data_IF_846879177376
#
_entry.id   IF_846879177376
#
_cell.length_a   1.000
_cell.length_b   1.000
_cell.length_c   1.000
_cell.angle_alpha   90.00
_cell.angle_beta   90.00
_cell.angle_gamma   90.00
#
_symmetry.space_group_name_H-M   'P 1'
#
loop_
_entity.id
_entity.type
_entity.pdbx_description
1 polymer ?
#
# COMPACT_ATOMS: atom_id res chain seq x y z
N UNK A 1 -14.56 25.05 -41.62
CA UNK A 1 -13.31 24.35 -40.41
C UNK A 1 -13.90 22.94 -40.08
N UNK A 2 -12.90 21.94 -40.79
CA UNK A 2 -13.13 20.54 -40.22
C UNK A 2 -12.04 20.41 -38.70
N UNK A 3 -12.32 20.33 -37.81
CA UNK A 3 -11.90 19.91 -37.20
C UNK A 3 -11.23 18.17 -37.19
N UNK A 4 -9.74 18.51 -37.32
CA UNK A 4 -9.40 16.97 -37.04
C UNK A 4 -9.01 16.34 -35.81
N UNK A 5 -9.22 14.88 -35.80
CA UNK A 5 -9.22 14.26 -34.05
C UNK A 5 -7.57 14.38 -34.05
N UNK A 6 -7.56 15.19 -32.87
CA UNK A 6 -5.93 14.28 -32.10
C UNK A 6 -6.16 13.34 -31.26
N UNK A 7 -6.65 12.58 -31.88
CA UNK A 7 -6.00 11.12 -31.20
C UNK A 7 -5.15 10.92 -31.03
N UNK A 8 -3.86 10.93 -29.94
CA UNK A 8 -2.37 9.99 -30.12
C UNK A 8 -2.98 8.66 -29.35
N UNK A 9 -3.31 7.85 -30.07
CA UNK A 9 -2.62 6.39 -30.29
C UNK A 9 -2.01 6.09 -29.19
N UNK A 10 -1.55 5.38 -27.80
CA UNK A 10 -0.47 4.95 -27.64
C UNK A 10 0.01 4.03 -28.28
N UNK A 11 0.90 3.76 -29.25
CA UNK A 11 1.79 2.77 -29.97
C UNK A 11 2.21 2.40 -28.51
N UNK A 12 2.24 1.14 -28.80
CA UNK A 12 3.58 0.21 -27.66
C UNK A 12 5.00 0.45 -27.96
N UNK A 13 5.57 0.99 -26.89
CA UNK A 13 7.17 0.80 -27.46
C UNK A 13 7.84 -0.55 -27.53
N UNK A 14 8.56 -0.90 -28.95
CA UNK A 14 9.21 -2.12 -29.11
C UNK A 14 9.87 -2.59 -28.14
N UNK A 15 10.25 -4.04 -28.67
CA UNK A 15 11.44 -3.91 -27.63
C UNK A 15 12.39 -4.27 -27.35
N UNK A 16 13.13 -3.35 -28.92
CA UNK A 16 14.23 -3.06 -29.52
C UNK A 16 14.39 -1.98 -28.86
N UNK A 17 13.62 -1.23 -29.14
CA UNK A 17 13.54 0.86 -28.90
C UNK A 17 13.79 0.42 -27.07
N UNK A 18 13.25 -0.51 -26.27
CA UNK A 18 12.91 -0.23 -24.69
C UNK A 18 14.75 -0.82 -24.91
N UNK A 19 15.17 -1.54 -24.78
CA UNK A 19 16.21 -2.26 -24.80
C UNK A 19 17.44 -1.55 -25.10
N UNK A 20 17.19 -0.70 -26.43
CA UNK A 20 18.30 0.36 -26.72
C UNK A 20 18.41 1.39 -25.54
N UNK A 21 17.15 1.94 -25.06
CA UNK A 21 17.01 3.08 -24.16
C UNK A 21 17.73 1.94 -22.61
N UNK A 22 17.59 0.77 -22.47
CA UNK A 22 18.02 0.79 -20.95
C UNK A 22 19.48 0.50 -21.58
N UNK A 23 19.91 -0.02 -22.74
CA UNK A 23 21.65 -0.54 -22.63
C UNK A 23 22.28 1.11 -22.21
N UNK A 24 21.52 2.23 -22.55
CA UNK A 24 22.19 2.97 -22.56
C UNK A 24 22.38 4.14 -21.16
N UNK A 25 21.20 3.88 -20.11
CA UNK A 25 21.28 4.27 -19.04
C UNK A 25 22.09 3.51 -17.87
N UNK A 26 23.15 4.42 -17.20
CA UNK A 26 24.27 4.62 -16.25
C UNK A 26 23.85 3.50 -15.09
N UNK A 27 24.24 2.20 -14.33
CA UNK A 27 23.75 1.49 -13.36
C UNK A 27 24.92 1.10 -12.50
N UNK A 28 25.10 1.08 -11.10
CA UNK A 28 25.64 0.46 -10.36
C UNK A 28 25.71 -1.16 -10.45
N UNK A 29 26.62 -1.81 -10.30
CA UNK A 29 26.81 -3.40 -10.64
C UNK A 29 26.47 -3.91 -9.40
N UNK A 30 25.79 -4.97 -9.47
CA UNK A 30 26.05 -6.07 -8.12
C UNK A 30 25.76 -7.34 -8.21
N UNK A 31 26.14 -8.07 -7.62
CA UNK A 31 25.80 -9.59 -7.49
C UNK A 31 24.80 -10.02 -6.73
N UNK A 32 23.30 -10.38 -7.10
CA UNK A 32 22.75 -10.78 -6.15
C UNK A 32 22.68 -12.85 -5.92
N UNK A 33 22.80 -12.50 -4.84
CA UNK A 33 23.42 -14.28 -4.46
C UNK A 33 22.09 -14.84 -3.32
N UNK A 34 21.97 -16.02 -3.66
CA UNK A 34 21.57 -16.52 -2.14
C UNK A 34 21.89 -18.32 -2.34
N UNK A 35 21.30 -18.91 -1.34
CA UNK A 35 21.60 -20.42 -1.41
C UNK A 35 20.28 -21.01 -1.53
N UNK A 36 20.36 -22.22 -2.31
CA UNK A 36 18.61 -23.06 -2.20
C UNK A 36 18.79 -23.98 -0.91
N UNK A 37 17.46 -24.90 -0.56
CA UNK A 37 17.38 -25.37 0.55
C UNK A 37 18.19 -26.60 0.78
N UNK A 38 18.86 -26.95 -0.15
CA UNK A 38 20.12 -27.88 -0.03
C UNK A 38 21.39 -27.34 0.24
N UNK A 39 21.84 -26.15 0.55
CA UNK A 39 22.81 -25.39 0.71
C UNK A 39 23.16 -24.83 -0.64
N UNK A 40 23.26 -25.26 -1.79
CA UNK A 40 23.70 -25.10 -3.48
C UNK A 40 23.58 -23.75 -3.42
N UNK A 41 24.74 -22.71 -3.85
CA UNK A 41 24.75 -21.28 -3.64
C UNK A 41 24.29 -20.81 -5.23
N UNK A 42 23.53 -19.99 -5.30
CA UNK A 42 23.01 -19.76 -6.78
C UNK A 42 22.81 -17.88 -6.84
N UNK A 43 23.53 -17.38 -7.82
CA UNK A 43 23.64 -15.98 -7.57
C UNK A 43 23.66 -15.44 -9.55
N UNK A 44 23.33 -14.32 -9.66
CA UNK A 44 23.15 -13.14 -10.96
C UNK A 44 24.10 -12.03 -10.72
N UNK A 45 24.38 -11.76 -11.80
CA UNK A 45 24.73 -10.00 -11.92
C UNK A 45 23.58 -8.87 -12.45
N UNK A 46 23.10 -8.36 -11.02
CA UNK A 46 22.42 -6.71 -11.41
C UNK A 46 22.55 -6.07 -11.63
N UNK A 47 21.69 -5.01 -12.18
CA UNK A 47 21.99 -4.27 -12.78
C UNK A 47 20.30 -2.91 -12.52
N UNK A 48 19.73 -4.09 -12.75
CA UNK A 48 18.15 -3.36 -11.97
C UNK A 48 18.48 -3.52 -10.46
N UNK A 49 18.24 -2.91 -9.59
CA UNK A 49 18.20 -2.43 -8.04
C UNK A 49 18.49 -0.67 -7.88
N UNK A 50 17.77 -0.26 -6.95
CA UNK A 50 17.42 0.51 -5.94
C UNK A 50 16.94 0.75 -4.60
N UNK A 51 17.34 1.52 -3.95
CA UNK A 51 16.74 1.48 -2.49
C UNK A 51 15.57 2.52 -2.80
N UNK A 52 14.56 1.68 -2.09
CA UNK A 52 12.92 2.06 -1.69
C UNK A 52 12.30 3.06 -0.73
N UNK A 53 13.13 2.65 0.85
CA UNK A 53 12.46 3.56 1.77
C UNK A 53 13.58 2.97 2.61
N UNK A 54 13.79 3.96 3.39
CA UNK A 54 14.76 4.03 4.95
C UNK A 54 13.87 3.52 5.78
N UNK A 55 13.01 3.36 5.82
CA UNK A 55 11.58 2.92 7.15
C UNK A 55 11.03 1.91 6.82
N UNK A 56 10.77 0.55 6.49
CA UNK A 56 12.14 -0.12 7.38
C UNK A 56 12.97 0.20 5.96
N UNK A 57 14.26 -0.21 6.16
CA UNK A 57 15.78 -0.17 5.46
C UNK A 57 15.60 -1.00 4.28
N UNK A 58 14.72 -0.21 3.42
CA UNK A 58 14.64 -1.38 1.86
C UNK A 58 15.22 -1.32 0.44
N UNK A 59 15.64 -2.34 0.02
CA UNK A 59 15.98 -2.08 -1.13
C UNK A 59 15.44 -3.55 -2.27
N UNK A 60 15.13 -3.09 -3.51
CA UNK A 60 14.75 -3.43 -4.81
C UNK A 60 15.54 -4.20 -5.42
N UNK A 61 15.61 -5.41 -5.62
CA UNK A 61 16.43 -5.87 -6.98
C UNK A 61 15.09 -6.65 -8.00
N UNK A 62 15.15 -6.48 -9.94
CA UNK A 62 14.26 -7.29 -10.33
C UNK A 62 15.10 -8.32 -10.93
N UNK A 63 14.42 -9.87 -10.64
CA UNK A 63 15.34 -10.99 -11.14
C UNK A 63 14.41 -11.60 -12.29
N UNK A 64 14.90 -11.79 -13.35
CA UNK A 64 13.83 -12.61 -14.54
C UNK A 64 13.38 -13.85 -14.04
N UNK A 65 12.56 -14.47 -13.92
CA UNK A 65 11.39 -15.34 -13.77
C UNK A 65 11.65 -16.61 -13.93
N UNK A 66 12.16 -16.57 -15.32
CA UNK A 66 13.06 -17.92 -15.64
C UNK A 66 14.33 -18.62 -14.65
N UNK A 67 14.78 -17.77 -14.09
CA UNK A 67 16.51 -17.98 -13.44
C UNK A 67 16.36 -18.39 -12.88
N UNK A 68 17.37 -19.29 -12.15
CA UNK A 68 17.18 -19.98 -11.13
C UNK A 68 17.71 -19.40 -9.78
N UNK A 69 18.28 -18.06 -9.80
CA UNK A 69 18.23 -17.57 -8.64
C UNK A 69 17.12 -17.03 -7.79
N UNK A 70 16.19 -16.37 -8.47
CA UNK A 70 14.67 -16.02 -8.32
C UNK A 70 13.94 -17.26 -7.67
N UNK A 71 14.64 -18.21 -8.36
CA UNK A 71 13.38 -20.10 -7.71
C UNK A 71 14.07 -19.78 -6.18
N UNK A 72 15.32 -19.76 -6.00
CA UNK A 72 15.99 -20.02 -4.86
C UNK A 72 15.46 -18.73 -3.82
N UNK A 73 15.77 -17.76 -4.18
CA UNK A 73 15.29 -16.50 -3.24
C UNK A 73 13.87 -17.04 -2.85
N UNK A 74 12.65 -17.08 -4.00
CA UNK A 74 11.44 -17.69 -3.00
C UNK A 74 11.29 -18.90 -1.98
N UNK A 75 12.25 -19.32 -2.33
CA UNK A 75 12.41 -20.55 -1.35
C UNK A 75 13.05 -19.82 0.00
N UNK A 76 14.45 -19.54 -0.21
CA UNK A 76 15.02 -18.94 1.33
C UNK A 76 14.30 -17.31 1.88
N UNK A 77 13.94 -16.75 1.31
CA UNK A 77 13.37 -15.73 1.42
C UNK A 77 13.84 -15.24 1.88
N UNK A 78 15.65 -15.15 1.74
CA UNK A 78 16.73 -14.27 1.93
C UNK A 78 17.59 -13.96 0.45
N UNK A 79 18.23 -12.88 0.64
CA UNK A 79 19.32 -12.73 -0.28
C UNK A 79 20.41 -11.96 0.08
N UNK A 80 21.72 -12.08 -0.50
CA UNK A 80 22.96 -10.60 -0.35
C UNK A 80 22.63 -10.00 -1.58
N UNK A 81 22.93 -8.82 -1.46
CA UNK A 81 23.52 -7.95 -2.72
C UNK A 81 24.85 -7.53 -2.68
N UNK A 82 25.75 -7.41 -3.51
CA UNK A 82 27.08 -7.79 -3.72
C UNK A 82 27.21 -6.53 -4.76
N UNK A 83 27.53 -5.60 -3.70
CA UNK A 83 27.67 -4.17 -4.91
C UNK A 83 29.15 -4.28 -5.29
N UNK A 84 29.48 -4.40 -6.11
CA UNK A 84 30.48 -4.65 -6.95
C UNK A 84 31.29 -3.18 -7.22
N UNK A 85 32.57 -3.36 -7.00
CA UNK A 85 33.79 -1.77 -7.18
C UNK A 85 34.69 -2.19 -8.68
N UNK A 86 35.00 -1.34 -9.19
CA UNK A 86 36.04 -1.82 -10.43
C UNK A 86 36.74 -2.88 -10.64
N UNK A 87 37.32 -3.44 -9.73
CA UNK A 87 38.35 -4.67 -9.38
C UNK A 87 37.23 -5.75 -9.61
N UNK A 88 35.86 -5.57 -9.29
CA UNK A 88 34.74 -7.08 -9.46
C UNK A 88 34.37 -7.10 -10.58
N UNK A 89 34.95 -6.21 -11.28
CA UNK A 89 34.54 -6.73 -13.31
C UNK A 89 34.22 -8.12 -13.50
N UNK A 90 35.41 -8.79 -13.27
CA UNK A 90 35.26 -10.15 -13.83
C UNK A 90 33.92 -10.85 -12.89
N UNK A 91 33.58 -11.01 -11.78
CA UNK A 91 32.40 -11.52 -10.71
C UNK A 91 31.45 -10.78 -11.62
N UNK A 92 31.15 -9.87 -12.09
CA UNK A 92 30.30 -9.21 -13.10
C UNK A 92 30.07 -9.60 -13.87
N UNK A 93 31.04 -10.30 -14.87
CA UNK A 93 30.77 -11.13 -16.36
C UNK A 93 30.72 -12.44 -16.02
N UNK A 94 31.27 -12.84 -14.99
CA UNK A 94 30.79 -14.37 -14.69
C UNK A 94 29.78 -14.90 -14.52
N UNK A 95 28.85 -13.73 -13.26
CA UNK A 95 27.50 -13.91 -12.94
C UNK A 95 26.34 -13.83 -13.99
N UNK A 96 27.03 -12.82 -15.22
CA UNK A 96 26.45 -12.75 -16.08
C UNK A 96 26.04 -13.54 -17.40
N UNK A 97 27.35 -15.11 -17.42
CA UNK A 97 27.73 -15.62 -18.33
C UNK A 97 26.65 -16.36 -18.55
N UNK A 98 25.62 -17.45 -17.43
CA UNK A 98 24.78 -17.91 -17.55
C UNK A 98 25.60 -19.14 -16.76
N UNK A 99 27.34 -19.55 -16.78
CA UNK A 99 27.70 -20.97 -16.25
C UNK A 99 26.89 -21.61 -15.13
N UNK A 100 27.23 -22.99 -14.87
CA UNK A 100 26.46 -23.42 -13.62
C UNK A 100 27.55 -23.49 -12.35
N UNK A 101 29.03 -23.17 -12.64
CA UNK A 101 30.29 -23.19 -12.04
C UNK A 101 30.66 -22.15 -11.10
N UNK A 102 29.33 -20.50 -11.63
CA UNK A 102 29.77 -19.58 -10.83
C UNK A 102 31.05 -19.30 -9.17
N UNK A 103 30.66 -20.43 -8.67
CA UNK A 103 31.45 -20.02 -7.31
C UNK A 103 32.22 -20.67 -7.25
N UNK A 104 33.22 -21.68 -7.97
CA UNK A 104 34.00 -22.55 -8.28
C UNK A 104 35.48 -21.16 -8.93
N UNK A 105 34.72 -20.38 -9.25
CA UNK A 105 36.00 -19.31 -9.44
C UNK A 105 35.87 -17.70 -9.25
N UNK A 106 35.18 -17.64 -8.38
CA UNK A 106 34.91 -16.31 -7.46
C UNK A 106 35.46 -16.95 -6.05
N UNK A 107 36.22 -15.92 -5.12
CA UNK A 107 36.32 -15.74 -3.98
C UNK A 107 34.60 -15.35 -3.31
N UNK A 108 34.33 -16.17 -2.13
CA UNK A 108 33.53 -16.31 -1.36
C UNK A 108 33.29 -16.82 -0.47
N UNK A 109 32.29 -16.25 0.82
CA UNK A 109 32.26 -16.62 2.19
C UNK A 109 30.75 -17.04 2.35
N UNK A 110 30.06 -17.71 3.25
CA UNK A 110 29.12 -17.69 4.18
C UNK A 110 28.88 -16.88 5.23
N UNK A 111 28.19 -15.79 4.93
CA UNK A 111 27.74 -14.66 5.84
C UNK A 111 26.89 -15.20 7.16
N UNK A 112 26.28 -13.91 7.58
CA UNK A 112 25.76 -14.38 9.14
C UNK A 112 24.35 -15.23 9.16
N UNK A 113 23.36 -15.12 7.83
CA UNK A 113 22.22 -15.10 7.34
C UNK A 113 22.45 -16.77 6.07
N UNK A 114 23.78 -17.10 6.33
CA UNK A 114 23.87 -18.26 5.37
C UNK A 114 24.21 -18.06 4.01
N UNK A 115 24.30 -17.11 3.58
CA UNK A 115 24.29 -16.23 2.33
C UNK A 115 25.54 -15.99 1.75
N UNK A 116 25.81 -16.42 0.59
CA UNK A 116 27.26 -16.43 -0.47
C UNK A 116 27.63 -14.63 -0.25
N UNK A 117 28.74 -14.25 0.14
CA UNK A 117 29.14 -12.91 0.12
C UNK A 117 30.70 -12.87 -1.25
N UNK A 118 30.62 -11.45 -1.53
CA UNK A 118 31.72 -11.84 -2.17
C UNK A 118 32.56 -10.57 -1.84
N UNK A 119 33.52 -10.64 -0.36
CA UNK A 119 34.46 -9.49 -0.17
C UNK A 119 34.91 -9.01 -0.75
N UNK A 120 36.33 -9.98 -1.99
CA UNK A 120 37.31 -9.43 -2.55
C UNK A 120 36.97 -8.66 -3.67
N UNK A 121 35.16 -8.52 -4.14
CA UNK A 121 34.71 -8.29 -5.06
C UNK A 121 33.94 -6.97 -4.62
N UNK A 122 33.39 -6.75 -4.08
CA UNK A 122 32.55 -5.88 -3.39
C UNK A 122 32.93 -4.60 -2.47
N UNK A 123 32.38 -3.31 -2.84
CA UNK A 123 32.56 -1.87 -1.86
C UNK A 123 31.43 -2.06 -1.24
N UNK A 124 30.29 -2.96 -1.11
CA UNK A 124 29.48 -2.68 -0.12
C UNK A 124 28.79 -4.19 -0.45
N UNK A 125 28.03 -5.15 1.15
CA UNK A 125 26.89 -5.60 0.91
C UNK A 125 25.94 -6.09 2.10
N UNK A 126 24.90 -6.02 1.51
CA UNK A 126 23.56 -6.09 2.12
C UNK A 126 22.98 -7.57 2.44
N UNK A 127 22.94 -8.09 3.38
CA UNK A 127 22.41 -9.32 3.75
C UNK A 127 20.68 -8.82 4.19
N UNK A 128 19.37 -9.32 3.28
CA UNK A 128 18.47 -9.05 3.20
C UNK A 128 16.95 -10.17 3.49
N UNK A 129 16.07 -9.90 3.84
CA UNK A 129 15.17 -10.76 3.91
C UNK A 129 13.78 -10.38 3.35
N UNK A 130 13.55 -11.00 2.66
CA UNK A 130 12.20 -10.75 1.32
C UNK A 130 11.10 -10.35 2.38
N UNK A 131 10.68 -9.01 2.19
CA UNK A 131 9.48 -8.67 2.71
C UNK A 131 8.73 -9.02 1.53
N UNK A 132 8.40 -8.94 -0.12
CA UNK A 132 7.92 -8.88 -0.98
C UNK A 132 8.34 -8.83 -2.49
N UNK A 133 7.41 -10.03 -2.80
CA UNK A 133 7.93 -10.47 -4.50
C UNK A 133 6.67 -10.46 -5.40
N UNK A 134 6.80 -9.43 -6.10
CA UNK A 134 6.31 -8.45 -6.88
C UNK A 134 6.52 -9.26 -8.24
N UNK A 135 5.83 -9.79 -8.68
CA UNK A 135 5.20 -10.45 -10.15
C UNK A 135 4.87 -9.53 -11.03
N UNK A 136 5.98 -8.62 -11.83
CA UNK A 136 5.57 -7.79 -13.15
C UNK A 136 6.47 -8.34 -14.50
N UNK A 137 5.22 -8.68 -15.61
CA UNK A 137 5.33 -9.06 -16.48
C UNK A 137 6.85 -10.68 -16.00
N UNK A 138 7.94 -10.34 -16.88
CA UNK A 138 8.72 -11.02 -17.29
C UNK A 138 9.49 -11.23 -16.08
N UNK A 139 9.91 -10.38 -14.88
CA UNK A 139 10.37 -10.15 -13.77
C UNK A 139 9.87 -10.81 -12.33
N UNK A 140 10.22 -10.63 -11.37
CA UNK A 140 10.03 -10.57 -10.22
C UNK A 140 10.85 -9.35 -9.47
N UNK A 141 9.64 -8.29 -9.01
CA UNK A 141 10.56 -7.55 -7.87
C UNK A 141 11.19 -7.90 -6.82
N UNK A 142 11.81 -8.11 -6.40
CA UNK A 142 12.23 -8.50 -4.67
C UNK A 142 12.64 -7.41 -4.37
N UNK A 143 11.69 -7.20 -2.64
CA UNK A 143 12.07 -6.21 -1.81
C UNK A 143 12.56 -6.87 -0.95
N UNK A 144 14.18 -6.40 -0.10
CA UNK A 144 14.65 -7.03 0.59
C UNK A 144 14.74 -5.96 1.80
N UNK A 145 14.32 -5.93 3.11
CA UNK A 145 14.45 -5.41 4.09
C UNK A 145 15.97 -5.84 4.73
N UNK A 146 16.78 -5.17 4.52
CA UNK A 146 18.02 -5.26 5.16
C UNK A 146 18.61 -5.51 6.49
N UNK A 147 18.62 -6.23 6.41
CA UNK A 147 18.87 -7.34 8.68
C UNK A 147 21.06 -7.05 8.45
N UNK A 148 21.93 -6.66 7.80
CA UNK A 148 23.14 -6.64 7.51
C UNK A 148 23.46 -6.40 7.04
N UNK A 149 24.52 -5.17 7.19
CA UNK A 149 25.35 -4.29 5.92
C UNK A 149 26.65 -4.23 6.25
N UNK A 150 27.76 -4.03 4.88
CA UNK A 150 29.11 -3.05 4.67
C UNK A 150 28.98 -2.41 3.91
N UNK A 151 29.80 -1.36 4.48
CA UNK A 151 30.22 -0.49 3.47
C UNK A 151 32.12 -0.42 3.03
N UNK A 152 32.54 -0.13 2.26
CA UNK A 152 34.10 -0.07 1.61
C UNK A 152 34.11 1.20 0.94
N UNK A 153 35.22 1.84 0.52
CA UNK A 153 35.95 3.10 -0.08
C UNK A 153 36.36 2.91 -1.32
N UNK A 154 36.41 1.61 -1.66
CA UNK A 154 36.43 1.32 -3.29
C UNK A 154 35.48 1.96 -4.32
N UNK A 155 36.10 2.06 -5.28
CA UNK A 155 35.40 2.66 -6.26
C UNK A 155 34.43 2.17 -7.22
N UNK A 156 32.87 2.27 -7.18
CA UNK A 156 32.01 1.48 -7.75
C UNK A 156 32.27 1.17 -9.38
N UNK A 157 31.68 0.23 -9.57
CA UNK A 157 31.42 -0.45 -10.83
C UNK A 157 30.04 0.02 -11.15
N UNK A 158 30.20 0.71 -12.68
CA UNK A 158 29.25 1.28 -13.24
C UNK A 158 29.06 0.25 -14.71
N UNK A 159 27.74 0.10 -15.16
CA UNK A 159 27.51 -0.39 -16.08
C UNK A 159 26.74 0.46 -17.01
N UNK A 160 27.02 0.78 -18.80
CA UNK A 160 26.24 1.75 -19.71
C UNK A 160 26.48 1.72 -20.91
N UNK A 161 26.02 1.88 -21.90
CA UNK A 161 26.10 1.67 -23.38
C UNK A 161 27.10 0.70 -23.59
N UNK A 162 26.39 -0.43 -22.64
CA UNK A 162 27.03 -1.91 -23.19
C UNK A 162 28.90 -1.60 -22.95
N UNK A 163 28.69 -1.18 -21.82
CA UNK A 163 30.15 -0.68 -21.37
C UNK A 163 30.51 -0.96 -19.92
N UNK A 164 31.51 -1.61 -19.19
CA UNK A 164 32.05 -1.15 -17.47
C UNK A 164 32.72 -0.19 -17.61
N UNK A 165 32.35 0.85 -16.58
CA UNK A 165 33.14 1.62 -16.39
C UNK A 165 33.67 1.85 -14.65
N UNK A 166 34.40 3.07 -13.92
CA UNK A 166 34.57 2.93 -13.05
C UNK A 166 33.53 4.48 -12.23
N UNK A 167 32.91 4.57 -11.20
CA UNK A 167 32.50 6.24 -10.84
C UNK A 167 33.95 6.54 -10.86
N UNK A 168 33.59 8.24 -11.58
CA UNK A 168 34.26 9.53 -11.56
C UNK A 168 35.39 9.34 -10.19
N UNK A 169 36.50 9.40 -10.30
CA UNK A 169 36.64 10.07 -8.59
C UNK A 169 36.58 11.45 -8.69
N UNK A 170 36.50 11.71 -7.58
CA UNK A 170 36.06 12.67 -6.79
C UNK A 170 37.34 14.26 -7.43
N UNK A 171 36.44 14.55 -7.77
CA UNK A 171 37.56 15.57 -8.58
C UNK A 171 37.33 17.11 -7.68
N UNK A 172 36.28 17.37 -6.43
CA UNK A 172 36.47 18.17 -6.03
C UNK A 172 37.22 18.71 -4.86
N UNK A 173 38.80 18.02 -5.07
CA UNK A 173 40.35 18.45 -4.22
C UNK A 173 41.11 19.34 -5.08
N UNK A 174 40.61 19.85 -6.33
CA UNK A 174 41.42 21.22 -7.26
C UNK A 174 40.38 22.19 -7.40
N UNK A 175 39.88 22.72 -6.70
CA UNK A 175 39.51 24.29 -6.63
C UNK A 175 39.50 25.11 -5.16
N UNK A 176 40.00 24.26 -4.46
CA UNK A 176 40.08 25.26 -3.07
C UNK A 176 41.28 25.77 -2.51
N UNK A 177 42.58 24.95 -2.77
CA UNK A 177 43.73 25.60 -2.41
C UNK A 177 44.35 26.32 -3.29
N UNK A 178 43.93 27.36 -4.22
CA UNK A 178 44.42 28.23 -5.10
C UNK A 178 43.46 30.87 -4.64
N UNK A 179 43.05 29.69 -3.16
CA UNK A 179 42.15 31.12 -2.47
C UNK A 179 42.97 30.90 -1.19
N UNK A 180 44.58 31.12 -0.88
CA UNK A 180 44.90 31.68 -0.03
C UNK A 180 44.73 32.97 0.69
N UNK A 181 43.66 33.55 1.03
CA UNK A 181 44.50 34.98 2.22
C UNK A 181 44.71 36.52 1.31
N UNK A 182 43.89 37.26 2.10
CA UNK A 182 43.77 37.68 3.26
C UNK A 182 43.01 38.39 3.63
N UNK A 183 42.28 39.38 4.53
CA UNK A 183 42.85 39.82 6.02
C UNK A 183 41.83 40.06 7.14
N UNK A 184 41.83 39.36 8.30
CA UNK A 184 41.52 39.84 9.65
C UNK A 184 40.11 41.33 9.42
N UNK A 185 39.29 40.97 10.42
CA UNK A 185 38.96 41.75 10.89
C UNK A 185 37.82 41.17 12.18
N UNK A 186 38.41 41.05 13.50
CA UNK A 186 37.41 40.74 14.42
C UNK A 186 36.98 41.50 15.16
N UNK A 187 36.27 42.26 16.26
CA UNK A 187 35.32 40.53 17.35
C UNK A 187 34.07 41.57 17.67
N UNK A 188 33.05 40.62 17.98
CA UNK A 188 32.83 40.66 19.38
C UNK A 188 31.05 40.02 19.92
N UNK A 189 31.23 39.53 20.62
CA UNK A 189 30.15 39.07 21.70
C UNK A 189 28.86 38.02 21.48
N UNK A 190 29.04 37.00 21.54
CA UNK A 190 28.12 36.07 22.77
C UNK A 190 26.61 35.69 22.24
N UNK A 191 26.26 34.58 21.93
CA UNK A 191 25.31 34.14 23.03
C UNK A 191 25.04 32.36 22.80
N UNK A 192 24.96 31.76 24.04
CA UNK A 192 24.71 30.42 24.17
C UNK A 192 23.63 29.46 23.59
N UNK A 193 24.32 28.66 23.07
CA UNK A 193 23.31 27.40 23.17
C UNK A 193 23.67 26.29 23.77
N UNK A 194 22.17 26.16 24.73
CA UNK A 194 22.41 25.10 25.58
C UNK A 194 21.71 23.85 24.91
N UNK A 195 23.17 22.77 25.01
CA UNK A 195 23.10 21.25 25.00
C UNK A 195 22.27 21.04 25.65
N UNK A 196 21.18 20.43 25.44
CA UNK A 196 20.18 19.41 26.39
C UNK A 196 20.79 17.77 25.62
N UNK A 197 21.24 17.34 26.33
CA UNK A 197 21.37 15.51 26.14
C UNK A 197 20.24 15.34 26.86
N UNK A 198 19.53 14.73 26.01
CA UNK A 198 18.03 13.81 26.44
C UNK A 198 18.74 12.71 26.16
N UNK A 199 19.06 11.77 27.01
CA UNK A 199 19.62 10.16 26.88
C UNK A 199 18.18 10.00 27.62
N UNK A 200 17.69 9.62 25.92
CA UNK A 200 16.34 8.11 25.60
C UNK A 200 16.78 6.84 26.46
N UNK A 201 16.68 6.57 26.87
CA UNK A 201 16.69 5.26 27.32
C UNK A 201 15.79 4.73 26.85
N UNK A 202 15.74 3.77 25.99
CA UNK A 202 14.79 2.67 25.78
C UNK A 202 13.79 2.15 26.61
N UNK A 203 12.27 2.76 26.39
CA UNK A 203 12.01 2.47 27.39
C UNK A 203 12.12 0.59 27.38
N UNK A 204 12.42 -0.14 28.67
CA UNK A 204 12.37 -1.33 29.37
C UNK A 204 10.95 -2.12 28.84
N UNK A 205 10.75 -3.02 27.80
CA UNK A 205 10.23 -3.71 27.41
C UNK A 205 9.39 -4.95 28.08
N UNK A 206 10.55 -5.35 29.70
CA UNK A 206 10.29 -5.82 30.48
C UNK A 206 9.27 -6.10 31.10
N UNK A 207 8.43 -4.83 31.44
CA UNK A 207 7.07 -4.85 32.72
C UNK A 207 5.78 -5.49 31.89
N UNK A 208 5.94 -6.45 31.63
CA UNK A 208 4.44 -7.44 31.66
C UNK A 208 5.42 -8.91 31.51
N UNK A 209 5.80 -9.31 32.60
CA UNK A 209 5.72 -10.29 32.83
C UNK A 209 4.66 -10.77 33.87
N UNK A 210 3.50 -10.94 32.98
CA UNK A 210 2.49 -11.90 34.02
C UNK A 210 2.47 -13.48 33.09
N UNK A 211 3.17 -14.53 33.58
CA UNK A 211 2.93 -15.83 32.41
C UNK A 211 1.41 -15.67 32.27
N UNK A 212 0.49 -15.49 30.77
CA UNK A 212 -0.34 -16.39 30.22
C UNK A 212 0.28 -17.65 29.43
N UNK A 213 0.02 -18.43 29.55
CA UNK A 213 0.84 -19.55 28.87
C UNK A 213 0.43 -18.91 27.32
N UNK A 214 1.99 -19.16 26.57
CA UNK A 214 1.51 -17.96 25.32
C UNK A 214 0.51 -18.01 24.40
N UNK A 215 -0.26 -17.11 24.06
CA UNK A 215 -1.16 -17.37 23.14
C UNK A 215 -0.50 -17.49 21.71
N UNK A 216 -1.09 -18.61 21.08
CA UNK A 216 -0.84 -19.02 20.10
C UNK A 216 -1.24 -18.26 18.64
N UNK A 217 -0.81 -17.88 17.67
CA UNK A 217 -1.43 -17.48 16.28
C UNK A 217 -2.99 -18.00 16.34
N UNK A 218 -2.91 -18.70 16.18
CA UNK A 218 -4.34 -20.28 16.15
C UNK A 218 -5.34 -19.36 17.44
N UNK A 219 -5.32 -18.87 18.51
CA UNK A 219 -5.95 -18.90 19.68
C UNK A 219 -5.93 -16.92 19.36
N UNK A 220 -5.24 -15.93 19.39
CA UNK A 220 -5.25 -14.80 18.82
C UNK A 220 -6.53 -14.55 17.91
N UNK A 221 -5.80 -15.08 16.83
CA UNK A 221 -6.97 -14.86 15.95
C UNK A 221 -8.40 -15.56 15.75
N UNK A 222 -8.64 -16.60 16.97
CA UNK A 222 -9.75 -17.55 16.81
C UNK A 222 -10.14 -18.14 15.52
N UNK A 223 -9.05 -18.82 15.05
CA UNK A 223 -9.22 -19.09 13.78
C UNK A 223 -10.05 -20.53 13.58
N UNK A 224 -10.01 -21.31 14.56
CA UNK A 224 -11.04 -22.33 14.72
C UNK A 224 -12.65 -22.19 14.84
N UNK A 225 -12.90 -20.93 15.37
CA UNK A 225 -13.67 -20.82 15.13
C UNK A 225 -14.68 -19.92 13.71
N UNK A 226 -13.62 -18.96 13.30
CA UNK A 226 -13.31 -17.81 11.87
C UNK A 226 -13.70 -19.07 11.17
N UNK A 227 -12.41 -20.01 10.71
CA UNK A 227 -12.54 -21.05 10.30
C UNK A 227 -13.66 -22.08 9.36
N UNK A 228 -14.99 -22.30 10.53
CA UNK A 228 -15.52 -23.30 10.90
C UNK A 228 -16.96 -22.47 10.81
N UNK A 229 -17.51 -20.85 9.87
CA UNK A 229 -18.07 -20.62 9.59
C UNK A 229 -18.55 -20.85 8.32
N UNK A 230 -17.95 -21.43 7.05
CA UNK A 230 -17.79 -21.39 5.85
C UNK A 230 -18.87 -22.65 5.45
N UNK A 231 -19.42 -22.92 6.59
CA UNK A 231 -20.21 -24.21 6.05
C UNK A 231 -20.68 -24.84 5.04
N UNK A 232 -20.83 -26.23 4.83
CA UNK A 232 -21.60 -26.76 3.93
C UNK A 232 -22.19 -26.57 2.46
N UNK A 233 -20.96 -25.79 1.42
CA UNK A 233 -21.65 -25.54 -0.12
C UNK A 233 -21.84 -26.81 -0.72
N UNK A 234 -22.52 -26.43 -0.94
CA UNK A 234 -23.30 -27.81 -1.94
C UNK A 234 -22.82 -27.44 -3.51
N UNK A 235 -22.49 -26.56 -4.19
CA UNK A 235 -21.76 -25.88 -5.25
C UNK A 235 -20.87 -25.46 -4.84
N UNK A 236 -19.24 -25.92 -6.16
CA UNK A 236 -17.66 -25.00 -6.11
C UNK A 236 -17.72 -23.91 -6.04
N UNK A 237 -18.49 -23.15 -6.19
CA UNK A 237 -18.61 -21.49 -6.79
C UNK A 237 -18.92 -20.85 -4.95
N UNK A 238 -19.51 -21.55 -4.40
CA UNK A 238 -20.44 -21.28 -2.90
C UNK A 238 -19.81 -20.56 -2.27
N UNK A 239 -18.77 -21.32 -1.92
CA UNK A 239 -17.55 -21.41 -0.65
C UNK A 239 -16.80 -19.82 -1.43
N UNK A 240 -16.39 -19.36 -2.61
CA UNK A 240 -16.31 -18.81 -2.94
C UNK A 240 -17.15 -17.54 -2.42
N UNK A 241 -17.97 -17.60 -2.84
CA UNK A 241 -19.31 -16.55 -2.56
C UNK A 241 -19.23 -15.96 -0.99
N UNK A 242 -19.39 -17.45 -0.23
CA UNK A 242 -19.44 -17.10 1.40
C UNK A 242 -18.00 -16.50 1.93
N UNK A 243 -17.01 -16.77 1.54
CA UNK A 243 -15.60 -16.12 1.99
C UNK A 243 -15.92 -14.67 1.40
N UNK A 244 -16.12 -14.19 0.35
CA UNK A 244 -16.05 -12.60 -0.07
C UNK A 244 -16.91 -12.22 0.72
N UNK A 245 -17.97 -12.32 1.13
CA UNK A 245 -18.88 -11.68 1.80
C UNK A 245 -18.52 -11.44 3.19
N UNK A 246 -18.14 -12.34 3.99
CA UNK A 246 -17.58 -12.54 5.19
C UNK A 246 -16.43 -11.73 5.62
N UNK A 247 -15.20 -11.78 4.13
CA UNK A 247 -14.37 -10.98 4.54
C UNK A 247 -14.89 -9.30 4.19
N UNK A 248 -16.05 -9.29 3.45
CA UNK A 248 -15.89 -7.51 3.72
C UNK A 248 -17.12 -7.53 4.64
N UNK A 249 -17.93 -8.50 5.67
CA UNK A 249 -18.40 -7.67 6.71
C UNK A 249 -17.37 -7.79 8.16
N UNK A 250 -16.12 -8.36 7.82
CA UNK A 250 -14.53 -8.60 8.32
C UNK A 250 -14.18 -6.55 8.55
N UNK A 251 -13.57 -6.30 7.16
CA UNK A 251 -13.26 -4.85 6.73
C UNK A 251 -14.40 -4.04 7.31
N UNK A 252 -15.89 -4.73 7.29
CA UNK A 252 -16.86 -3.64 7.19
C UNK A 252 -16.79 -3.23 9.33
N UNK A 253 -16.71 -4.21 9.76
CA UNK A 253 -16.48 -4.13 11.44
C UNK A 253 -15.33 -3.39 11.83
N UNK A 254 -14.11 -3.05 10.90
CA UNK A 254 -13.10 -2.22 10.91
C UNK A 254 -13.15 -1.22 10.42
N UNK A 255 -14.00 -1.30 9.57
CA UNK A 255 -14.40 0.48 9.14
C UNK A 255 -15.18 1.51 9.90
N UNK A 256 -16.06 0.05 11.12
CA UNK A 256 -17.26 1.02 11.73
C UNK A 256 -15.93 1.87 13.08
N UNK A 257 -15.33 0.87 13.24
CA UNK A 257 -14.46 1.10 14.93
C UNK A 257 -13.70 2.34 13.97
N UNK A 258 -13.51 2.36 13.02
CA UNK A 258 -12.18 3.59 12.74
C UNK A 258 -13.12 4.94 12.80
N UNK A 259 -14.15 4.64 12.14
CA UNK A 259 -15.41 5.83 11.84
C UNK A 259 -15.98 6.31 12.94
N UNK A 260 -16.00 5.67 13.66
CA UNK A 260 -16.35 5.43 15.51
C UNK A 260 -15.07 6.58 16.20
N UNK A 261 -13.95 6.31 15.81
CA UNK A 261 -12.92 7.18 16.59
C UNK A 261 -12.55 8.30 15.82
N UNK A 262 -12.70 7.99 14.72
CA UNK A 262 -12.83 9.55 13.52
C UNK A 262 -13.60 10.71 14.20
N UNK A 263 -14.88 9.89 14.67
CA UNK A 263 -16.24 11.41 14.70
C UNK A 263 -15.30 11.74 15.97
N UNK A 264 -15.36 10.98 17.23
CA UNK A 264 -14.92 11.19 18.56
C UNK A 264 -13.42 12.23 18.59
N UNK A 265 -12.55 11.81 18.07
CA UNK A 265 -11.71 12.50 17.38
C UNK A 265 -11.74 14.32 16.54
N UNK A 266 -12.88 13.79 16.13
CA UNK A 266 -13.41 15.24 15.54
C UNK A 266 -14.23 16.29 16.72
N UNK A 267 -14.99 15.50 17.63
CA UNK A 267 -15.80 16.10 18.50
C UNK A 267 -14.80 17.25 19.29
N UNK A 268 -13.03 16.35 19.96
CA UNK A 268 -12.08 16.45 20.23
C UNK A 268 -11.28 17.44 19.48
N UNK A 269 -11.70 18.24 18.65
CA UNK A 269 -10.65 18.98 17.70
C UNK A 269 -9.64 18.63 17.41
N UNK A 270 -9.22 16.73 17.16
CA UNK A 270 -8.19 16.14 16.84
C UNK A 270 -7.93 16.16 15.29
N UNK A 271 -8.50 17.13 14.48
CA UNK A 271 -8.51 16.64 12.86
C UNK A 271 -7.43 15.77 12.29
N UNK A 272 -5.95 16.15 12.89
CA UNK A 272 -4.86 15.53 12.26
C UNK A 272 -4.80 14.50 12.68
N UNK A 273 -4.97 13.72 14.21
CA UNK A 273 -5.44 12.28 13.75
C UNK A 273 -6.51 11.89 13.37
N UNK A 274 -7.91 12.35 13.31
CA UNK A 274 -8.85 11.67 12.46
C UNK A 274 -8.21 11.29 10.89
N UNK A 275 -7.89 12.66 10.54
CA UNK A 275 -7.42 12.46 8.68
C UNK A 275 -6.40 11.10 8.83
N UNK A 276 -5.63 10.73 9.59
CA UNK A 276 -5.15 9.27 9.46
C UNK A 276 -5.71 7.91 9.57
N UNK A 277 -6.91 8.23 10.06
CA UNK A 277 -7.86 7.21 10.57
C UNK A 277 -8.70 7.07 8.96
N UNK A 278 -9.18 8.52 8.24
CA UNK A 278 -10.00 8.43 7.11
C UNK A 278 -8.96 8.07 6.05
N UNK A 279 -7.62 8.32 6.46
CA UNK A 279 -6.74 7.53 5.36
C UNK A 279 -6.51 5.60 5.58
N UNK A 280 -6.90 5.22 6.49
CA UNK A 280 -6.95 3.94 6.69
C UNK A 280 -8.58 3.52 6.21
N UNK A 281 -10.12 4.27 6.22
CA UNK A 281 -11.04 4.06 5.77
C UNK A 281 -11.07 3.86 4.78
N UNK A 282 -10.42 5.11 3.88
CA UNK A 282 -10.58 5.15 1.92
C UNK A 282 -9.61 3.55 1.95
N UNK A 283 -8.61 3.45 2.33
CA UNK A 283 -7.30 2.40 1.81
C UNK A 283 -8.26 1.05 2.18
N UNK A 284 -9.06 1.17 2.66
CA UNK A 284 -9.58 -0.37 3.74
C UNK A 284 -11.05 -0.26 2.42
N UNK A 285 -11.08 0.41 1.70
CA UNK A 285 -12.16 0.68 0.71
C UNK A 285 -12.14 0.52 -0.20
N UNK A 286 -10.75 0.77 -0.63
CA UNK A 286 -10.20 0.51 -1.57
C UNK A 286 -9.92 -0.99 -2.10
N UNK A 287 -9.90 -1.70 -1.15
CA UNK A 287 -9.19 -3.17 -0.86
C UNK A 287 -11.08 -4.27 -1.29
N UNK A 288 -11.81 -3.15 -0.76
CA UNK A 288 -12.76 -3.87 -1.01
C UNK A 288 -13.56 -3.56 -2.52
N UNK A 289 -13.06 -2.29 -3.16
CA UNK A 289 -13.55 -2.52 -4.46
C UNK A 289 -13.01 -3.60 -5.12
N UNK A 290 -11.14 -3.47 -5.42
CA UNK A 290 -10.53 -5.17 -5.38
C UNK A 290 -11.09 -5.89 -5.58
N UNK A 291 -11.63 -6.85 -4.41
CA UNK A 291 -12.49 -7.80 -3.63
C UNK A 291 -13.35 -8.24 -4.74
N UNK A 292 -13.99 -7.40 -5.16
CA UNK A 292 -15.06 -7.55 -6.57
C UNK A 292 -14.65 -8.67 -7.95
N UNK A 293 -13.29 -8.28 -7.98
CA UNK A 293 -12.48 -9.63 -9.00
C UNK A 293 -12.07 -10.57 -9.16
N UNK A 294 -12.24 -11.19 -7.47
CA UNK A 294 -12.64 -12.16 -7.39
C UNK A 294 -14.08 -12.57 -7.97
N UNK A 295 -15.29 -12.13 -7.45
CA UNK A 295 -16.61 -12.84 -7.75
C UNK A 295 -16.91 -12.71 -9.52
N UNK A 296 -16.30 -11.65 -9.95
CA UNK A 296 -16.28 -12.10 -11.63
C UNK A 296 -15.90 -13.15 -11.84
N UNK A 297 -14.92 -14.15 -11.45
CA UNK A 297 -13.99 -15.38 -11.97
C UNK A 297 -15.63 -16.57 -11.93
N UNK A 298 -16.48 -16.33 -11.37
CA UNK A 298 -17.74 -17.36 -10.97
C UNK A 298 -18.46 -16.44 -12.50
N UNK A 299 -18.93 -17.89 -13.48
CA UNK A 299 -20.16 -18.04 -14.12
C UNK A 299 -21.36 -17.52 -13.97
N UNK A 300 -21.98 -16.99 -14.74
CA UNK A 300 -23.77 -16.71 -14.36
C UNK A 300 -24.18 -18.33 -14.04
N UNK A 301 -23.65 -19.10 -14.76
CA UNK A 301 -24.72 -20.35 -14.99
C UNK A 301 -24.43 -20.30 -13.33
N UNK A 302 -22.88 -20.85 -12.79
CA UNK A 302 -22.52 -21.46 -11.43
C UNK A 302 -22.94 -20.59 -10.37
N UNK A 303 -23.56 -19.48 -10.51
CA UNK A 303 -23.72 -18.54 -9.38
C UNK A 303 -25.61 -18.97 -9.55
N UNK A 304 -26.31 -19.16 -10.59
CA UNK A 304 -27.47 -19.79 -10.44
C UNK A 304 -27.94 -21.00 -10.16
N UNK A 305 -26.41 -22.51 -9.98
CA UNK A 305 -26.89 -23.15 -9.38
C UNK A 305 -27.55 -23.36 -7.87
N UNK A 306 -26.56 -22.64 -7.45
CA UNK A 306 -26.52 -22.37 -5.62
C UNK A 306 -27.41 -20.99 -5.42
N UNK A 307 -28.09 -20.39 -6.51
CA UNK A 307 -28.97 -18.96 -6.01
C UNK A 307 -29.83 -18.68 -5.19
N UNK A 308 -30.84 -20.06 -5.99
CA UNK A 308 -32.22 -20.54 -5.25
C UNK A 308 -32.03 -20.80 -3.85
N UNK A 309 -31.02 -21.21 -3.24
CA UNK A 309 -30.71 -21.69 -2.24
C UNK A 309 -30.06 -20.79 -1.02
N UNK A 310 -29.80 -19.57 -1.57
CA UNK A 310 -29.62 -18.71 -0.61
C UNK A 310 -30.65 -17.43 0.43
N UNK A 311 -32.44 -18.57 0.08
CA UNK A 311 -33.41 -18.26 1.05
C UNK A 311 -33.47 -16.66 1.66
N UNK A 312 -33.56 -16.04 0.32
CA UNK A 312 -33.81 -14.82 0.53
C UNK A 312 -32.72 -13.66 1.09
N UNK A 313 -31.23 -14.07 1.93
CA UNK A 313 -30.52 -13.26 1.71
C UNK A 313 -30.07 -12.39 0.94
N UNK A 314 -29.86 -11.36 1.04
CA UNK A 314 -29.80 -10.02 0.36
C UNK A 314 -28.43 -9.63 1.22
N UNK A 315 -27.19 -8.79 0.05
CA UNK A 315 -26.46 -7.52 0.82
C UNK A 315 -27.45 -6.21 1.30
N UNK A 316 -28.63 -6.50 0.37
CA UNK A 316 -29.21 -5.34 1.29
C UNK A 316 -29.53 -5.30 3.10
N UNK A 317 -29.52 -6.97 3.46
CA UNK A 317 -29.62 -7.05 5.00
C UNK A 317 -28.31 -6.55 5.58
N UNK A 318 -27.39 -6.00 4.97
CA UNK A 318 -26.21 -6.04 6.02
C UNK A 318 -26.42 -4.93 6.43
N UNK A 319 -26.55 -5.03 7.89
CA UNK A 319 -26.73 -4.20 9.02
C UNK A 319 -25.63 -2.92 8.97
N UNK A 320 -24.07 -3.82 9.03
CA UNK A 320 -22.92 -3.34 9.05
C UNK A 320 -22.50 -2.11 7.98
N UNK A 321 -23.11 -2.60 6.72
CA UNK A 321 -23.24 -1.28 5.64
C UNK A 321 -23.94 -0.28 6.05
N UNK A 322 -25.08 -0.48 6.51
CA UNK A 322 -26.07 0.68 6.85
C UNK A 322 -26.00 1.34 7.84
N UNK A 323 -25.25 0.87 8.93
CA UNK A 323 -24.24 1.48 9.75
C UNK A 323 -23.34 2.94 9.77
N UNK A 324 -22.10 1.85 8.53
CA UNK A 324 -21.36 3.04 8.02
C UNK A 324 -21.89 3.93 7.20
N UNK A 325 -22.65 3.49 6.78
CA UNK A 325 -23.74 5.00 5.92
C UNK A 325 -24.14 5.99 6.83
N UNK A 326 -24.68 5.82 7.65
CA UNK A 326 -25.02 6.62 8.62
C UNK A 326 -24.51 7.08 9.44
N UNK A 327 -23.10 6.53 10.07
CA UNK A 327 -22.26 7.20 10.67
C UNK A 327 -21.36 7.75 10.06
N UNK A 328 -21.43 7.86 8.21
CA UNK A 328 -20.45 8.65 7.61
C UNK A 328 -21.11 9.84 7.33
N UNK A 329 -22.52 9.85 7.31
CA UNK A 329 -23.21 10.76 7.33
C UNK A 329 -24.32 10.94 6.26
N UNK A 330 -24.78 9.50 5.49
CA UNK A 330 -25.67 9.02 4.52
C UNK A 330 -27.44 8.41 5.32
N UNK A 331 -27.78 9.53 6.09
CA UNK A 331 -28.90 8.82 7.07
C UNK A 331 -29.84 8.68 5.73
N UNK A 332 -31.06 7.23 6.28
CA UNK A 332 -31.81 6.82 5.28
C UNK A 332 -32.64 6.25 6.18
N UNK A 333 -33.85 7.00 6.99
CA UNK A 333 -34.84 6.66 7.81
C UNK A 333 -35.90 5.92 7.44
N UNK A 334 -36.12 5.63 6.28
CA UNK A 334 -37.30 4.77 5.34
C UNK A 334 -36.20 3.31 5.41
N UNK A 335 -35.36 3.52 4.99
CA UNK A 335 -34.93 1.89 5.79
C UNK A 335 -35.26 0.97 6.62
N UNK A 336 -35.15 1.33 8.00
CA UNK A 336 -36.02 0.88 9.39
C UNK A 336 -37.54 0.69 8.88
N UNK A 337 -38.39 0.77 8.05
CA UNK A 337 -40.03 0.95 7.62
C UNK A 337 -39.77 -0.72 6.44
N UNK A 338 -38.62 -0.78 5.61
CA UNK A 338 -38.89 -1.25 4.37
C UNK A 338 -37.63 -2.55 4.77
N UNK A 339 -36.91 -2.41 5.80
CA UNK A 339 -35.72 -4.01 6.05
C UNK A 339 -36.67 -4.62 6.28
N UNK A 340 -36.30 -6.05 6.67
CA UNK A 340 -36.62 -7.43 7.29
C UNK A 340 -35.32 -7.21 8.35
N UNK A 341 -35.34 -6.60 9.54
CA UNK A 341 -34.40 -6.68 11.04
C UNK A 341 -34.98 -7.25 11.83
N UNK A 342 -34.55 -7.75 12.63
CA UNK A 342 -34.26 -8.37 14.29
C UNK A 342 -34.26 -6.73 14.74
N UNK A 343 -35.27 -7.61 16.35
CA UNK A 343 -35.19 -5.82 17.09
C UNK A 343 -34.19 -5.23 17.73
N UNK A 344 -32.53 -6.05 17.31
CA UNK A 344 -31.71 -5.78 18.19
C UNK A 344 -30.97 -4.68 16.94
N UNK A 345 -31.19 -5.18 16.00
CA UNK A 345 -30.58 -4.69 14.07
C UNK A 345 -31.25 -3.04 14.33
N UNK A 346 -32.72 -3.31 14.27
CA UNK A 346 -33.60 -2.65 14.11
C UNK A 346 -33.14 -1.22 15.69
N UNK A 347 -32.68 -1.52 16.89
CA UNK A 347 -32.19 -0.70 17.77
C UNK A 347 -31.02 -0.11 17.62
N UNK A 348 -30.26 -0.83 16.82
CA UNK A 348 -28.62 -0.73 16.32
C UNK A 348 -28.49 0.47 15.57
N UNK A 349 -29.49 0.19 14.41
CA UNK A 349 -29.12 1.26 13.19
C UNK A 349 -30.20 2.44 13.74
N UNK A 350 -31.06 2.30 14.49
CA UNK A 350 -31.81 3.76 15.32
C UNK A 350 -31.16 4.81 15.78
N UNK A 351 -29.89 3.67 17.10
CA UNK A 351 -28.92 4.42 17.39
C UNK A 351 -27.90 4.87 16.48
N UNK A 352 -27.70 4.86 15.34
CA UNK A 352 -26.51 5.27 14.31
C UNK A 352 -27.44 6.76 13.71
N UNK A 353 -28.83 6.38 13.60
CA UNK A 353 -29.71 7.79 12.81
C UNK A 353 -29.76 8.78 14.26
N UNK A 354 -29.89 8.86 15.67
CA UNK A 354 -29.74 9.62 16.33
C UNK A 354 -28.36 10.30 16.57
N UNK A 355 -27.49 9.58 16.57
CA UNK A 355 -26.28 9.96 17.05
C UNK A 355 -25.72 11.35 15.77
N UNK A 356 -25.02 11.69 16.27
CA UNK A 356 -23.82 12.90 15.19
C UNK A 356 -23.29 11.58 14.53
N UNK A 357 -23.21 11.85 13.16
CA UNK A 357 -22.40 11.24 12.08
C UNK A 357 -21.00 12.40 12.22
N UNK A 358 -20.01 11.29 11.57
CA UNK A 358 -18.35 12.19 10.88
C UNK A 358 -18.57 13.33 10.10
N UNK A 359 -19.99 13.70 9.44
CA UNK A 359 -20.23 14.34 8.17
C UNK A 359 -20.76 15.65 8.65
N UNK A 360 -21.90 15.48 9.97
CA UNK A 360 -22.37 16.83 11.23
C UNK A 360 -21.27 17.11 11.88
N UNK A 361 -20.42 16.32 12.60
CA UNK A 361 -19.35 16.77 13.27
C UNK A 361 -17.91 17.50 12.62
N UNK A 362 -18.09 16.61 11.54
CA UNK A 362 -17.08 17.70 10.65
C UNK A 362 -17.87 19.22 10.19
N UNK A 363 -18.42 19.34 9.96
CA UNK A 363 -19.09 20.70 9.56
C UNK A 363 -19.43 21.46 10.40
N UNK A 364 -19.75 20.97 11.64
CA UNK A 364 -19.42 21.60 13.22
C UNK A 364 -18.06 22.31 13.26
N UNK A 365 -17.01 21.42 12.91
CA UNK A 365 -15.16 21.56 12.91
C UNK A 365 -15.15 22.84 12.38
N UNK A 366 -15.27 22.76 11.04
CA UNK A 366 -15.28 24.18 10.82
C UNK A 366 -15.99 25.14 10.68
N UNK A 367 -17.28 25.14 11.48
CA UNK A 367 -17.47 26.58 12.27
C UNK A 367 -16.97 27.24 13.40
N UNK A 368 -16.93 25.87 14.24
CA UNK A 368 -16.34 26.14 15.01
C UNK A 368 -14.66 26.77 14.98
N UNK A 369 -13.51 26.49 13.89
CA UNK A 369 -12.67 27.03 13.96
C UNK A 369 -12.98 28.16 13.14
N UNK A 370 -13.92 29.15 12.42
CA UNK A 370 -14.46 30.02 12.28
C UNK A 370 -14.26 30.06 10.84
N UNK A 371 -14.47 28.89 9.88
CA UNK A 371 -14.97 29.10 8.83
C UNK A 371 -16.60 29.09 8.40
N UNK A 372 -17.42 29.71 7.60
CA UNK A 372 -18.62 29.99 7.34
C UNK A 372 -18.96 28.61 5.97
N UNK A 373 -17.92 28.47 5.76
CA UNK A 373 -18.39 26.83 4.99
C UNK A 373 -16.75 26.08 4.35
N UNK A 374 -17.21 24.51 3.95
CA UNK A 374 -15.91 23.81 3.58
C UNK A 374 -15.32 24.64 2.55
N UNK A 375 -15.88 25.27 1.48
CA UNK A 375 -16.20 26.30 0.71
C UNK A 375 -14.48 26.79 0.67
N UNK A 376 -14.37 27.68 2.15
CA UNK A 376 -13.50 28.80 2.46
C UNK A 376 -12.48 28.16 2.84
N UNK A 377 -12.33 26.50 3.15
CA UNK A 377 -11.00 25.29 2.92
C UNK A 377 -9.99 25.73 1.76
N UNK A 378 -10.80 25.89 0.63
CA UNK A 378 -10.74 25.64 -0.66
C UNK A 378 -10.06 26.81 -1.14
N UNK A 379 -10.63 28.04 -1.05
CA UNK A 379 -10.89 29.65 -1.82
C UNK A 379 -9.82 30.08 -1.70
N UNK A 380 -9.21 30.17 -0.10
CA UNK A 380 -7.97 30.95 0.35
C UNK A 380 -6.21 29.44 -0.46
N UNK A 381 -5.80 30.30 -1.39
CA UNK A 381 -4.80 29.60 -1.55
C UNK A 381 -4.07 29.49 -0.69
N UNK A 382 -4.04 27.62 -0.42
CA UNK A 382 -3.54 26.61 0.70
C UNK A 382 -2.15 27.39 0.94
N UNK A 383 -1.18 28.13 0.39
CA UNK A 383 0.02 28.94 0.68
C UNK A 383 -0.34 30.20 1.91
N UNK A 384 -1.40 30.76 1.55
CA UNK A 384 -1.81 32.16 2.26
C UNK A 384 -2.65 31.45 3.62
N UNK A 385 -2.77 30.11 4.00
CA UNK A 385 -3.78 29.60 5.02
C UNK A 385 -2.35 29.80 6.52
N UNK A 386 -3.02 30.17 7.89
CA UNK A 386 -2.29 29.65 8.71
C UNK A 386 -1.88 28.01 8.61
N UNK A 387 -1.23 27.72 9.41
CA UNK A 387 -0.04 26.25 9.40
C UNK A 387 -1.70 25.76 10.48
N UNK A 388 -2.49 26.47 11.46
CA UNK A 388 -3.03 25.64 11.90
C UNK A 388 -4.74 25.20 11.27
N UNK A 389 -4.40 25.78 9.80
CA UNK A 389 -6.30 25.35 9.03
C UNK A 389 -5.76 24.63 8.43
N UNK A 390 -4.49 23.94 7.90
CA UNK A 390 -3.98 22.97 6.87
C UNK A 390 -4.67 21.58 7.24
N UNK A 391 -4.48 21.15 8.60
CA UNK A 391 -4.83 19.69 8.81
C UNK A 391 -6.39 19.17 8.77
N UNK A 392 -7.62 20.57 8.51
CA UNK A 392 -9.13 20.38 7.94
C UNK A 392 -8.94 20.33 6.11
N UNK A 393 -8.10 21.38 5.45
CA UNK A 393 -8.11 21.06 4.40
C UNK A 393 -8.12 19.98 4.15
N UNK A 394 -6.52 18.90 4.87
CA UNK A 394 -5.93 17.51 4.68
C UNK A 394 -7.57 16.91 5.04
N UNK A 395 -7.55 16.84 5.94
CA UNK A 395 -9.40 16.19 5.88
C UNK A 395 -10.21 16.00 5.21
N UNK A 396 -10.84 17.26 5.05
CA UNK A 396 -11.58 17.00 3.81
C UNK A 396 -11.12 17.24 2.45
N UNK A 397 -9.93 16.72 2.39
CA UNK A 397 -9.50 15.49 0.72
C UNK A 397 -9.60 14.41 1.22
N UNK A 398 -9.60 13.81 2.42
CA UNK A 398 -9.13 12.40 2.74
C UNK A 398 -10.97 12.25 2.86
N UNK A 399 -12.19 12.94 3.43
CA UNK A 399 -13.24 12.29 3.59
C UNK A 399 -14.00 12.45 1.51
N UNK A 400 -13.29 13.45 1.10
CA UNK A 400 -13.21 13.18 -0.77
C UNK A 400 -12.89 12.09 -0.76
N UNK A 401 -11.82 11.45 -0.52
CA UNK A 401 -10.92 10.46 -0.95
C UNK A 401 -11.90 8.74 -0.64
N UNK A 402 -12.17 9.12 0.68
CA UNK A 402 -13.51 8.16 1.17
C UNK A 402 -14.54 7.89 0.33
N UNK A 403 -15.14 9.18 0.16
CA UNK A 403 -16.46 9.37 -0.46
C UNK A 403 -16.46 8.53 -2.10
N UNK A 404 -15.36 9.55 -2.67
CA UNK A 404 -15.24 8.35 -3.99
C UNK A 404 -14.57 7.29 -4.19
N UNK A 405 -14.02 6.30 -3.08
CA UNK A 405 -14.18 5.04 -3.16
C UNK A 405 -15.46 4.28 -2.51
N UNK A 406 -16.41 4.94 -1.82
CA UNK A 406 -17.81 4.27 -1.67
C UNK A 406 -18.61 4.10 -3.00
N UNK A 407 -18.15 5.29 -4.07
CA UNK A 407 -18.59 5.51 -4.98
C UNK A 407 -18.39 4.47 -5.89
N UNK A 408 -16.74 3.74 -6.08
CA UNK A 408 -16.17 3.02 -7.00
C UNK A 408 -17.02 1.88 -6.71
N UNK A 409 -16.82 1.70 -5.68
CA UNK A 409 -17.49 0.46 -4.71
C UNK A 409 -19.07 0.06 -5.55
N UNK A 410 -20.15 1.06 -5.27
CA UNK A 410 -21.17 0.90 -5.66
C UNK A 410 -21.37 0.39 -6.78
N UNK A 411 -20.38 1.16 -7.70
CA UNK A 411 -20.37 1.12 -8.95
C UNK A 411 -20.01 -0.54 -9.49
N UNK A 412 -18.89 -0.64 -8.78
CA UNK A 412 -18.11 -2.36 -9.25
C UNK A 412 -19.42 -3.09 -8.36
N UNK A 413 -19.67 -2.89 -7.60
CA UNK A 413 -21.23 -3.79 -7.07
C UNK A 413 -21.95 -3.98 -8.08
N UNK A 414 -22.55 -2.72 -8.56
CA UNK A 414 -23.83 -2.89 -9.56
C UNK A 414 -23.18 -3.16 -11.26
N UNK A 415 -22.58 -3.42 -11.52
CA UNK A 415 -22.15 -4.16 -12.09
C UNK A 415 -21.43 -5.54 -12.19
N UNK A 416 -21.06 -5.94 -11.13
CA UNK A 416 -20.80 -7.42 -10.83
C UNK A 416 -22.29 -8.07 -10.43
N UNK A 417 -22.98 -7.39 -10.33
CA UNK A 417 -24.57 -7.88 -10.17
C UNK A 417 -24.96 -7.67 -11.32
N UNK A 418 -25.26 -6.95 -12.39
CA UNK A 418 -25.71 -7.23 -13.73
C UNK A 418 -25.20 -7.78 -14.51
N UNK A 419 -23.67 -8.30 -14.55
CA UNK A 419 -23.22 -9.33 -14.96
C UNK A 419 -23.64 -10.74 -14.88
N UNK A 420 -23.93 -11.34 -13.26
CA UNK A 420 -24.10 -12.50 -12.63
C UNK A 420 -25.51 -12.67 -12.82
N UNK A 421 -26.80 -11.21 -12.98
CA UNK A 421 -27.96 -11.85 -13.28
C UNK A 421 -28.87 -11.00 -14.25
N UNK A 422 -28.02 -9.82 -15.09
CA UNK A 422 -29.04 -8.88 -15.44
C UNK A 422 -29.88 -7.83 -14.82
N UNK A 423 -30.87 -8.32 -15.49
CA UNK A 423 -32.01 -7.72 -15.03
C UNK A 423 -33.72 -8.43 -14.12
N UNK A 424 -32.95 -9.50 -13.74
CA UNK A 424 -33.73 -10.24 -12.55
C UNK A 424 -33.65 -9.64 -11.23
N UNK A 425 -34.94 -9.51 -10.78
CA UNK A 425 -34.84 -8.94 -9.51
C UNK A 425 -33.56 -9.65 -8.05
N UNK A 426 -33.48 -8.74 -6.97
CA UNK A 426 -32.79 -9.75 -6.05
C UNK A 426 -33.59 -10.55 -5.42
N UNK A 427 -32.46 -11.55 -4.74
CA UNK A 427 -33.10 -12.06 -3.39
C UNK A 427 -33.78 -11.97 -2.27
N UNK A 428 -33.36 -9.96 -1.97
CA UNK A 428 -33.96 -10.00 -1.11
C UNK A 428 -35.11 -8.43 -1.38
N UNK A 429 -36.33 -9.21 -2.97
CA UNK A 429 -37.23 -8.23 -2.93
C UNK A 429 -37.31 -6.71 -3.29
N UNK A 430 -36.05 -6.40 -3.51
CA UNK A 430 -35.74 -5.26 -4.21
C UNK A 430 -35.82 -5.23 -5.84
N UNK A 431 -35.56 -4.21 -6.72
CA UNK A 431 -35.80 -4.39 -8.17
C UNK A 431 -34.17 -4.35 -8.94
N UNK A 432 -33.28 -4.89 -7.80
CA UNK A 432 -32.30 -5.59 -8.46
C UNK A 432 -31.47 -3.99 -8.92
N UNK A 433 -30.93 -4.71 -10.25
CA UNK A 433 -29.73 -3.85 -10.58
C UNK A 433 -30.41 -2.09 -10.59
N UNK A 434 -31.57 -1.67 -10.54
CA UNK A 434 -32.28 -0.76 -11.09
C UNK A 434 -31.97 -0.01 -9.60
N UNK A 435 -32.62 -0.72 -8.35
CA UNK A 435 -32.19 -0.14 -7.33
C UNK A 435 -30.91 0.18 -7.14
N UNK A 436 -29.68 -0.93 -7.43
CA UNK A 436 -28.42 -0.47 -7.49
C UNK A 436 -27.91 1.05 -7.89
N UNK A 437 -28.48 0.74 -8.76
CA UNK A 437 -28.25 2.41 -9.81
C UNK A 437 -28.60 3.61 -9.51
N UNK A 438 -29.89 3.59 -8.67
CA UNK A 438 -30.12 4.67 -8.14
C UNK A 438 -29.79 5.13 -7.05
N UNK A 439 -28.87 4.45 -6.82
CA UNK A 439 -27.85 4.56 -5.22
C UNK A 439 -26.68 5.08 -5.72
N UNK A 440 -26.40 5.16 -7.23
CA UNK A 440 -24.79 5.48 -7.13
C UNK A 440 -24.19 6.87 -7.22
N UNK A 441 -25.33 7.40 -7.46
CA UNK A 441 -25.07 8.98 -6.76
C UNK A 441 -25.16 9.42 -5.21
N UNK A 442 -25.69 8.68 -4.81
CA UNK A 442 -25.80 9.26 -3.35
C UNK A 442 -23.93 9.35 -2.76
N UNK A 443 -23.39 10.89 -1.66
CA UNK A 443 -22.73 10.83 -1.57
C UNK A 443 -23.01 10.84 0.12
N UNK A 444 -21.90 10.74 0.42
CA UNK A 444 -21.49 10.81 2.50
C UNK A 444 -20.99 12.03 2.46
N UNK A 445 -20.60 12.91 1.65
CA UNK A 445 -20.32 14.09 1.62
C UNK A 445 -20.82 15.22 0.42
N UNK A 446 -22.07 15.24 0.19
CA UNK A 446 -21.81 15.74 -0.79
C UNK A 446 -21.44 17.67 -1.01
N UNK A 447 -21.78 18.40 0.23
CA UNK A 447 -20.94 19.16 0.54
C UNK A 447 -19.24 19.51 -0.42
N UNK A 448 -18.59 18.44 -0.08
CA UNK A 448 -17.09 18.79 -0.34
C UNK A 448 -17.17 18.97 -1.78
N UNK A 449 -18.39 17.80 -2.93
CA UNK A 449 -18.03 17.80 -4.15
C UNK A 449 -18.62 18.71 -4.89
N UNK A 450 -19.98 19.71 -3.91
CA UNK A 450 -20.10 21.06 -4.90
C UNK A 450 -19.37 22.18 -4.80
N UNK A 451 -18.56 21.90 -3.23
CA UNK A 451 -17.59 23.11 -3.75
C UNK A 451 -16.50 22.82 -5.38
N UNK A 452 -16.28 21.78 -5.49
CA UNK A 452 -15.60 22.27 -7.03
C UNK A 452 -16.38 23.23 -8.15
N UNK A 453 -17.52 23.00 -7.62
CA UNK A 453 -18.04 24.06 -8.51
C UNK A 453 -18.06 25.68 -8.85
N UNK A 454 -16.94 25.86 -7.81
CA UNK A 454 -17.36 27.16 -6.76
C UNK A 454 -15.84 27.69 -6.39
N UNK A 455 -14.78 26.61 -7.38
CA UNK A 455 -13.17 27.24 -7.65
C UNK A 455 -13.36 27.62 -9.12
#
# INVERSE_FOLDING_TARGET
MTNAPSGHEDMPVTIDVFKALMSTFPSGVAVVTTTDVDGTPHGLTCTSLCGITDEPSTLGVCLHNRGATVRAVRRRERFAVNFLHTGGRAAAEHFASGAPDRFERVDWRTGEYGLPLLPTASHGIAECRVRDLIVFGNHTIALGEIASATTGTETPLLYGARRFAAWPPDSAERSLKDASQPTSTDPTTQSEERQVSRSVVPPDLNSRTEQTEGASYKSVLRLDELLRLQQAPVEHDELMFVVVHQVHELWFKLMLHELEEVRDLLLDDRAEAATHLVERCATIQNVLVSQWSVLDTMLPADFLAFRDGLEGGSGFESVQYREIEYLAGLKDETYLERAVLTDEEHKQLRTRLEEQSVREVFLDLVRRRGFGSPAELSSNRYRDQPARDWDLLRLAEKLLDLDQAFATWRARHTLTVERQIGTKSGTGGSSGVNYLRSRMNARLFPELWELRGEL
#
